data_IF_982465882839
#
_entry.id   IF_982465882839
#
_cell.length_a   1.000
_cell.length_b   1.000
_cell.length_c   1.000
_cell.angle_alpha   90.00
_cell.angle_beta   90.00
_cell.angle_gamma   90.00
#
_symmetry.space_group_name_H-M   'P 1'
#
loop_
_entity.id
_entity.type
_entity.pdbx_description
1 polymer ?
#
# COMPACT_ATOMS: atom_id res chain seq x y z
N UNK A 1 1.38 -2.73 3.91
CA UNK A 1 0.28 -3.04 4.43
C UNK A 1 -0.73 -4.57 3.74
N UNK A 2 -0.86 -5.37 4.59
CA UNK A 2 -1.43 -6.72 4.05
C UNK A 2 -2.79 -6.57 3.61
N UNK A 3 -3.16 -6.79 2.45
CA UNK A 3 -4.68 -6.67 2.04
C UNK A 3 -5.82 -7.33 3.04
N UNK A 4 -6.33 -6.36 3.75
CA UNK A 4 -7.55 -6.57 4.65
C UNK A 4 -8.75 -7.41 3.57
N UNK A 5 -9.32 -8.55 4.11
CA UNK A 5 -10.48 -9.01 3.06
C UNK A 5 -11.57 -7.81 2.52
N UNK A 6 -12.22 -8.11 1.72
CA UNK A 6 -13.58 -7.49 1.56
C UNK A 6 -14.62 -6.93 2.59
N UNK A 7 -14.47 -6.01 3.05
CA UNK A 7 -15.59 -5.37 4.41
C UNK A 7 -14.45 -5.04 5.07
N UNK A 8 -13.14 -5.48 5.41
CA UNK A 8 -12.43 -5.62 7.02
C UNK A 8 -11.58 -3.80 6.58
N UNK A 9 -12.51 -2.77 6.34
CA UNK A 9 -11.43 -1.69 5.94
C UNK A 9 -11.04 -0.94 7.41
N UNK A 10 -11.13 -1.07 8.23
CA UNK A 10 -10.74 -0.91 9.82
C UNK A 10 -9.29 -1.81 10.22
N UNK A 11 -8.51 -2.39 9.19
CA UNK A 11 -7.86 -3.54 9.64
C UNK A 11 -6.80 -3.03 8.52
N UNK A 12 -6.65 -2.39 7.43
CA UNK A 12 -5.71 -1.78 6.45
C UNK A 12 -5.21 -1.01 6.81
N UNK A 13 -3.60 -1.08 6.68
CA UNK A 13 -2.15 -0.65 6.99
C UNK A 13 -2.17 0.53 5.67
N UNK A 14 -2.05 1.46 5.85
CA UNK A 14 -1.23 2.35 5.30
C UNK A 14 0.34 2.77 4.94
N UNK A 15 0.78 2.26 4.16
CA UNK A 15 2.46 2.61 4.03
C UNK A 15 2.86 3.81 3.29
N UNK A 16 2.98 3.45 1.55
CA UNK A 16 3.15 4.21 0.86
C UNK A 16 2.18 4.71 0.61
N UNK A 17 1.01 4.69 0.67
CA UNK A 17 -0.32 5.68 0.20
C UNK A 17 -0.59 6.81 1.53
N UNK A 18 -0.10 6.86 2.61
CA UNK A 18 0.05 7.75 3.65
C UNK A 18 0.76 8.62 3.13
N UNK A 19 1.49 9.24 2.26
CA UNK A 19 2.29 10.19 1.67
C UNK A 19 1.60 10.83 0.69
N UNK A 20 0.31 10.36 0.40
CA UNK A 20 -0.70 11.42 -0.65
C UNK A 20 -1.24 12.07 0.01
N UNK A 21 -2.02 11.12 1.07
CA UNK A 21 -2.72 11.87 2.18
C UNK A 21 -1.89 13.02 3.15
N UNK A 22 -1.04 12.57 3.12
CA UNK A 22 -0.10 14.06 3.61
C UNK A 22 -0.26 15.16 2.96
N UNK A 23 0.13 14.94 1.57
CA UNK A 23 0.42 15.71 0.87
C UNK A 23 -1.02 16.61 0.01
N UNK A 24 -2.26 15.93 -0.15
CA UNK A 24 -3.24 16.20 -0.44
C UNK A 24 -3.93 16.88 0.81
N UNK A 25 -4.07 16.86 2.39
CA UNK A 25 -4.08 17.69 3.47
C UNK A 25 -2.96 18.88 3.43
N UNK A 26 -2.15 18.47 3.05
CA UNK A 26 -0.59 18.96 3.68
C UNK A 26 -1.37 20.54 2.80
N UNK A 27 -1.81 20.43 1.52
CA UNK A 27 -1.58 21.96 0.04
C UNK A 27 -3.03 22.07 0.66
N UNK A 28 -3.99 21.91 1.09
CA UNK A 28 -5.58 22.19 1.44
C UNK A 28 -4.76 23.01 2.94
N UNK A 29 -4.05 22.80 3.83
CA UNK A 29 -3.66 23.67 4.54
C UNK A 29 -2.69 24.86 4.84
N UNK A 30 -1.88 24.83 3.56
CA UNK A 30 -0.82 25.34 3.24
C UNK A 30 -1.86 26.59 2.15
N UNK A 31 -3.03 26.07 1.21
CA UNK A 31 -4.22 27.51 1.11
C UNK A 31 -4.92 27.74 1.82
N UNK A 32 -4.64 27.90 3.57
CA UNK A 32 -5.01 28.27 5.10
C UNK A 32 -6.75 27.78 4.30
N UNK A 33 -7.16 26.53 4.36
CA UNK A 33 -8.40 25.99 4.10
C UNK A 33 -8.82 25.91 5.33
N UNK A 34 -10.40 26.02 5.86
CA UNK A 34 -11.04 26.05 7.19
C UNK A 34 -10.77 24.11 7.53
N UNK A 35 -10.43 24.00 8.85
CA UNK A 35 -10.36 22.54 9.61
C UNK A 35 -11.01 21.68 9.32
N UNK A 36 -12.66 22.00 8.74
CA UNK A 36 -13.21 21.17 7.99
C UNK A 36 -12.89 20.44 6.67
N UNK A 37 -12.52 21.54 5.60
CA UNK A 37 -12.45 21.27 4.29
C UNK A 37 -10.68 20.34 4.30
N UNK A 38 -9.70 20.73 5.29
CA UNK A 38 -8.65 19.88 5.48
C UNK A 38 -8.79 18.58 5.57
N UNK A 39 -9.87 18.18 6.62
CA UNK A 39 -10.38 16.89 7.41
C UNK A 39 -11.16 15.88 6.06
N UNK A 40 -11.93 16.71 5.38
CA UNK A 40 -13.10 16.27 4.10
C UNK A 40 -11.61 15.37 2.91
N UNK A 41 -10.53 17.24 2.45
CA UNK A 41 -9.69 16.56 2.00
C UNK A 41 -9.06 15.38 2.48
N UNK A 42 -8.10 14.65 3.73
CA UNK A 42 -7.65 13.84 4.27
C UNK A 42 -8.47 12.55 3.70
N UNK A 43 -9.86 12.77 4.51
CA UNK A 43 -10.78 12.07 4.41
C UNK A 43 -11.39 11.04 2.74
N UNK A 44 -11.05 11.67 2.19
CA UNK A 44 -11.43 11.68 0.68
C UNK A 44 -10.47 10.87 -0.03
N UNK A 45 -8.97 11.45 0.54
CA UNK A 45 -7.54 11.10 -0.03
C UNK A 45 -7.46 9.16 0.51
N UNK A 46 -7.99 9.44 2.14
CA UNK A 46 -7.83 7.48 2.39
C UNK A 46 -8.72 7.15 1.79
N UNK A 47 -10.24 7.48 1.35
CA UNK A 47 -11.26 6.60 0.68
C UNK A 47 -10.21 5.75 -0.65
N UNK A 48 -9.73 6.83 -1.34
CA UNK A 48 -9.02 6.17 -2.89
C UNK A 48 -7.66 5.92 -2.67
N UNK A 49 -7.18 6.10 -2.13
CA UNK A 49 -5.56 5.90 -1.49
C UNK A 49 -5.70 3.87 -1.64
N UNK A 50 -4.90 3.78 -2.54
CA UNK A 50 -5.06 1.98 -1.62
C UNK A 50 -3.10 1.76 -2.06
N UNK A 51 -2.33 0.82 -1.16
CA UNK A 51 -1.10 0.64 -1.09
C UNK A 51 -0.91 -0.88 -0.95
N UNK A 52 0.12 -1.41 -1.58
CA UNK A 52 -0.01 -3.30 -1.54
C UNK A 52 1.77 -3.07 -1.39
N UNK A 53 2.23 -4.21 -0.51
CA UNK A 53 3.82 -4.43 -0.70
C UNK A 53 4.17 -5.19 -1.42
N UNK A 54 5.12 -5.64 -1.35
CA UNK A 54 5.62 -6.54 -2.54
C UNK A 54 7.26 -7.10 -1.39
N UNK A 55 7.48 -8.22 -1.53
CA UNK A 55 8.80 -8.91 -0.75
C UNK A 55 9.30 -9.65 -1.35
N UNK A 56 10.45 -9.60 -1.70
CA UNK A 56 11.54 -10.51 -2.52
C UNK A 56 12.73 -10.88 -1.63
N UNK A 57 13.05 -10.30 -0.45
CA UNK A 57 13.74 -10.86 0.13
C UNK A 57 13.97 -10.69 2.03
N UNK A 58 14.23 -11.59 2.88
CA UNK A 58 14.03 -11.30 4.45
C UNK A 58 14.50 -9.61 4.61
N UNK A 59 13.88 -9.17 5.38
CA UNK A 59 14.84 -7.89 6.44
C UNK A 59 14.83 -8.17 7.60
N UNK A 60 16.27 -8.00 7.98
CA UNK A 60 16.69 -8.38 9.41
C UNK A 60 17.31 -7.09 10.16
N UNK A 61 16.16 -6.43 11.34
CA UNK A 61 16.12 -5.49 12.02
C UNK A 61 17.64 -5.71 12.69
N UNK A 62 18.78 -5.15 12.66
CA UNK A 62 20.04 -5.13 13.51
C UNK A 62 19.60 -5.15 14.90
N UNK A 63 19.15 -4.69 15.50
CA UNK A 63 18.77 -5.05 16.65
C UNK A 63 18.07 -6.21 17.49
N UNK A 64 17.37 -6.72 16.36
CA UNK A 64 16.94 -8.43 16.64
C UNK A 64 18.16 -9.10 16.18
N UNK A 65 18.70 -8.99 15.06
CA UNK A 65 19.62 -10.12 14.63
C UNK A 65 18.78 -11.69 13.74
N UNK A 66 17.40 -11.17 13.72
CA UNK A 66 17.32 -12.72 13.05
C UNK A 66 16.15 -11.58 12.28
N UNK A 67 15.54 -12.76 11.07
CA UNK A 67 14.62 -11.84 9.93
C UNK A 67 13.02 -11.98 10.39
N UNK A 68 12.51 -10.99 9.99
CA UNK A 68 11.38 -11.05 10.76
C UNK A 68 10.05 -11.65 10.05
N UNK A 69 10.63 -12.24 8.93
CA UNK A 69 9.42 -13.03 8.08
C UNK A 69 10.57 -14.12 7.34
N UNK A 70 10.27 -15.09 7.03
CA UNK A 70 11.49 -16.10 6.11
C UNK A 70 10.84 -15.98 4.17
N UNK A 71 11.72 -15.67 3.40
CA UNK A 71 11.19 -16.23 1.85
C UNK A 71 12.32 -17.21 1.18
N UNK A 72 11.85 -18.00 0.56
CA UNK A 72 12.95 -18.79 -0.36
C UNK A 72 13.87 -18.14 -1.51
N UNK A 73 14.78 -18.39 -2.00
CA UNK A 73 15.48 -18.33 -2.72
C UNK A 73 14.73 -17.91 -4.47
N UNK A 74 14.62 -17.06 -5.07
CA UNK A 74 13.55 -16.80 -6.09
C UNK A 74 12.24 -17.37 -5.67
N UNK A 75 11.78 -16.51 -4.52
CA UNK A 75 10.41 -16.20 -4.48
C UNK A 75 10.29 -14.99 -4.04
N UNK A 76 9.07 -14.36 -3.98
CA UNK A 76 8.45 -13.24 -3.55
C UNK A 76 6.93 -13.43 -3.34
N UNK A 77 6.34 -12.33 -2.40
CA UNK A 77 4.99 -12.33 -1.21
C UNK A 77 4.70 -11.36 -1.62
N UNK A 78 3.29 -11.59 -2.34
CA UNK A 78 2.57 -10.12 -2.61
C UNK A 78 1.63 -9.79 -1.66
N UNK A 79 1.40 -8.35 -1.03
CA UNK A 79 0.86 -8.12 -0.20
C UNK A 79 1.25 -8.17 1.34
N UNK A 80 2.71 -8.49 1.47
CA UNK A 80 3.03 -8.52 2.90
C UNK A 80 3.27 -7.45 3.66
N UNK A 81 2.83 -7.13 4.99
CA UNK A 81 2.76 -5.76 5.29
C UNK A 81 4.04 -5.48 5.69
N UNK A 82 5.07 -4.33 6.39
CA UNK A 82 5.72 -3.87 6.82
C UNK A 82 6.40 -4.22 8.38
N UNK A 83 5.70 -4.79 8.75
CA UNK A 83 6.43 -5.91 10.30
C UNK A 83 5.92 -7.25 10.27
N UNK A 84 6.02 -7.75 8.94
CA UNK A 84 6.04 -9.29 8.43
C UNK A 84 4.45 -10.17 8.46
N UNK A 85 3.75 -8.93 8.54
CA UNK A 85 2.53 -9.42 8.40
C UNK A 85 1.87 -10.41 7.03
N UNK A 86 1.97 -11.68 6.78
CA UNK A 86 1.31 -12.42 5.73
C UNK A 86 0.82 -11.84 4.67
N UNK A 87 1.20 -11.96 3.44
CA UNK A 87 0.77 -11.44 2.32
C UNK A 87 -0.52 -12.25 1.64
N UNK A 88 -1.21 -12.03 0.68
CA UNK A 88 -2.17 -12.97 -0.28
C UNK A 88 -1.79 -13.71 -0.75
N UNK A 89 -0.49 -14.03 -1.41
CA UNK A 89 0.34 -14.69 -2.28
C UNK A 89 2.00 -14.72 -2.00
N UNK A 90 2.29 -15.93 -1.86
CA UNK A 90 3.99 -16.47 -1.91
C UNK A 90 4.01 -17.30 -3.15
N UNK A 91 4.94 -16.89 -3.94
CA UNK A 91 5.03 -17.69 -5.45
C UNK A 91 6.75 -17.23 -5.76
N UNK A 92 7.19 -17.98 -7.48
CA UNK A 92 8.05 -17.61 -7.73
C UNK A 92 8.39 -15.91 -7.72
N UNK A 93 9.35 -15.56 -8.17
CA UNK A 93 10.22 -14.28 -8.00
C UNK A 93 10.04 -14.18 -9.81
N UNK A 94 9.04 -13.12 -10.03
CA UNK A 94 9.15 -12.97 -11.88
C UNK A 94 8.84 -11.38 -11.86
N UNK A 95 9.32 -11.13 -13.08
CA UNK A 95 9.51 -9.69 -13.34
C UNK A 95 8.90 -8.84 -13.23
N UNK A 96 9.40 -7.42 -13.16
CA UNK A 96 8.81 -6.74 -12.14
C UNK A 96 7.61 -5.91 -13.01
N UNK A 97 7.46 -6.20 -14.18
CA UNK A 97 6.42 -5.46 -15.36
C UNK A 97 4.63 -6.45 -15.01
N UNK A 98 5.10 -7.94 -14.63
CA UNK A 98 4.55 -8.97 -14.39
C UNK A 98 3.86 -8.36 -12.75
N UNK A 99 4.41 -8.64 -11.83
CA UNK A 99 4.27 -8.22 -10.16
C UNK A 99 3.45 -6.93 -10.80
N UNK A 100 4.25 -5.87 -11.30
CA UNK A 100 3.07 -4.91 -11.59
C UNK A 100 2.14 -4.63 -11.96
N UNK A 101 1.75 -5.95 -13.05
CA UNK A 101 0.35 -5.84 -13.97
C UNK A 101 -0.69 -6.49 -12.66
N UNK A 102 -0.17 -7.94 -12.11
CA UNK A 102 -0.71 -8.41 -10.95
C UNK A 102 -1.33 -7.35 -10.04
N UNK A 103 -0.57 -6.64 -9.42
CA UNK A 103 -0.86 -5.72 -8.99
C UNK A 103 -2.09 -4.72 -8.94
N UNK A 104 -1.99 -4.38 -10.38
CA UNK A 104 -2.90 -3.04 -10.80
C UNK A 104 -4.60 -4.26 -10.99
N UNK A 105 -4.36 -5.66 -11.36
CA UNK A 105 -5.32 -6.44 -11.44
C UNK A 105 -6.32 -6.55 -9.84
N UNK A 106 -5.13 -7.16 -8.82
CA UNK A 106 -5.90 -7.02 -7.35
C UNK A 106 -6.69 -5.80 -6.83
N UNK A 107 -7.43 -4.98 -7.96
CA UNK A 107 -8.26 -3.89 -8.27
C UNK A 107 -7.77 -2.66 -6.60
N UNK A 108 -6.41 -2.63 -6.83
CA UNK A 108 -5.72 -1.78 -5.92
C UNK A 108 -6.08 -0.22 -6.57
N UNK A 109 -5.96 0.05 -8.05
CA UNK A 109 -6.31 1.05 -8.90
C UNK A 109 -8.27 0.74 -9.30
N UNK A 110 -8.78 1.34 -9.21
CA UNK A 110 -10.79 1.53 -9.34
C UNK A 110 -10.36 1.44 -11.01
N UNK A 111 -10.59 0.46 -11.73
CA UNK A 111 -10.40 0.51 -13.19
C UNK A 111 -11.79 1.32 -14.28
N UNK A 112 -12.44 2.21 -13.16
CA UNK A 112 -13.49 2.86 -14.20
C UNK A 112 -13.20 4.25 -14.12
N UNK A 113 -12.93 4.88 -15.31
CA UNK A 113 -12.85 6.28 -15.81
C UNK A 113 -13.00 7.29 -15.51
N UNK A 114 -12.70 7.34 -13.92
CA UNK A 114 -12.68 9.21 -12.95
C UNK A 114 -11.14 9.26 -12.39
N UNK A 115 -10.41 7.99 -12.26
CA UNK A 115 -9.07 8.49 -11.52
C UNK A 115 -7.92 8.06 -12.24
N UNK A 116 -7.89 8.74 -13.97
CA UNK A 116 -6.16 8.34 -14.48
C UNK A 116 -5.37 8.92 -13.60
N UNK A 117 -5.13 9.69 -13.22
CA UNK A 117 -4.47 10.34 -12.14
C UNK A 117 -3.49 10.05 -10.91
N UNK A 118 -4.04 8.67 -10.46
CA UNK A 118 -3.63 8.09 -8.88
C UNK A 118 -2.70 6.75 -9.04
N UNK A 119 -2.30 6.70 -10.60
CA UNK A 119 -1.78 5.19 -10.22
C UNK A 119 -0.54 5.66 -11.40
N UNK A 120 0.57 6.14 -10.61
CA UNK A 120 1.70 6.29 -10.41
C UNK A 120 2.63 5.80 -9.29
#
# INVERSE_FOLDING_TARGET
AGPAAPGEKNTRRGVAGIVFVYKCAGAAAADMLPLEEVKRVAEKACANVRTMGVALSPCTVPRVGKPGFTIGEDEMEIGMGIHGEPGIRRGKLEPADQVGTEIRLWRICPTKRETRWLCW
#
